data_IF_832750780929
#
_entry.id   IF_832750780929
#
_cell.length_a   1.000
_cell.length_b   1.000
_cell.length_c   1.000
_cell.angle_alpha   90.00
_cell.angle_beta   90.00
_cell.angle_gamma   90.00
#
_symmetry.space_group_name_H-M   'P 1'
#
loop_
_entity.id
_entity.type
_entity.pdbx_description
1 polymer ?
#
# COMPACT_ATOMS: atom_id res chain seq x y z
N UNK A 1 9.68 24.12 8.46
CA UNK A 1 8.68 24.11 9.19
C UNK A 1 7.90 22.67 8.68
N UNK A 2 7.57 21.84 10.33
CA UNK A 2 6.87 20.87 10.31
C UNK A 2 5.31 21.10 10.70
N UNK A 3 4.02 20.07 9.99
CA UNK A 3 2.90 20.86 10.53
C UNK A 3 2.31 19.42 10.71
N UNK A 4 1.38 19.24 11.70
CA UNK A 4 0.82 18.01 12.29
C UNK A 4 -0.63 18.19 11.32
N UNK A 5 -0.89 17.05 10.92
CA UNK A 5 -2.46 17.15 10.37
C UNK A 5 -3.29 15.92 11.17
N UNK A 6 -3.74 15.90 12.04
CA UNK A 6 -4.35 14.96 13.27
C UNK A 6 -2.65 13.85 14.01
N UNK A 7 -2.41 12.88 13.47
CA UNK A 7 -1.58 12.28 14.14
C UNK A 7 -0.44 11.93 12.96
N UNK A 8 -0.61 12.50 11.88
CA UNK A 8 0.03 12.35 10.57
C UNK A 8 0.89 13.85 10.79
N UNK A 9 2.43 13.95 10.99
CA UNK A 9 3.56 14.62 10.46
C UNK A 9 3.49 14.81 8.97
N UNK A 10 3.51 16.29 8.68
CA UNK A 10 4.24 17.00 7.61
C UNK A 10 5.27 17.88 7.16
N UNK A 11 6.32 17.77 6.27
CA UNK A 11 6.75 18.27 5.75
C UNK A 11 7.22 18.78 4.66
N UNK A 12 7.51 20.35 4.38
CA UNK A 12 7.80 20.50 3.41
C UNK A 12 8.94 19.64 2.30
N UNK A 13 8.48 18.91 1.13
CA UNK A 13 8.53 18.04 -0.13
C UNK A 13 7.75 16.40 0.65
N UNK A 14 6.94 16.84 1.22
CA UNK A 14 6.49 15.21 1.59
C UNK A 14 5.31 15.30 0.79
N UNK A 15 4.85 13.65 0.31
CA UNK A 15 4.16 13.39 -0.72
C UNK A 15 2.89 13.16 -0.27
N UNK A 16 2.16 13.64 -0.29
CA UNK A 16 0.23 13.53 0.06
C UNK A 16 -0.73 12.82 -0.83
N UNK A 17 -0.72 11.70 -0.86
CA UNK A 17 -2.19 10.88 -1.20
C UNK A 17 -3.67 11.28 -0.70
N UNK A 18 -4.25 10.93 -1.46
CA UNK A 18 -5.65 11.10 -1.07
C UNK A 18 -6.48 10.80 -2.20
N UNK A 19 -7.83 9.82 -1.41
CA UNK A 19 -8.74 9.38 -1.89
C UNK A 19 -10.00 9.05 -0.96
N UNK A 20 -11.54 8.87 -1.42
CA UNK A 20 -12.60 8.30 -0.80
C UNK A 20 -12.11 8.00 0.91
N UNK A 21 -11.57 7.20 0.87
CA UNK A 21 -11.30 6.43 1.91
C UNK A 21 -10.52 7.37 3.08
N UNK A 22 -9.52 8.25 2.63
CA UNK A 22 -8.58 8.96 3.31
C UNK A 22 -7.65 9.72 2.87
N UNK A 23 -6.41 10.30 3.58
CA UNK A 23 -5.96 10.79 2.78
C UNK A 23 -4.16 10.28 3.53
N UNK A 24 -2.99 9.67 2.76
CA UNK A 24 -1.42 9.05 3.45
C UNK A 24 -0.97 10.13 2.95
N UNK A 25 0.46 10.48 4.14
CA UNK A 25 1.57 11.17 4.30
C UNK A 25 2.90 10.20 3.53
N UNK A 26 3.27 10.38 2.70
CA UNK A 26 4.70 9.62 1.91
C UNK A 26 6.00 10.39 2.29
N UNK A 27 6.62 10.06 3.23
CA UNK A 27 8.38 11.25 3.57
C UNK A 27 9.36 11.03 2.13
N UNK A 28 9.29 12.54 1.44
CA UNK A 28 9.93 12.22 0.39
C UNK A 28 11.36 11.48 0.92
N UNK A 29 12.34 11.61 2.01
CA UNK A 29 13.51 10.61 1.80
C UNK A 29 13.29 8.95 1.50
N UNK A 30 12.06 8.46 1.83
CA UNK A 30 11.16 6.80 1.61
C UNK A 30 10.31 6.88 -0.01
N UNK A 31 9.90 8.03 -0.40
CA UNK A 31 9.44 8.06 -1.34
C UNK A 31 9.47 6.57 -2.46
N UNK A 32 10.89 6.41 -2.78
CA UNK A 32 11.16 5.34 -3.74
C UNK A 32 10.33 4.08 -3.24
N UNK A 33 11.81 3.96 -1.84
CA UNK A 33 11.10 2.67 -1.22
C UNK A 33 9.94 2.16 -1.40
N UNK A 34 8.98 3.16 -0.28
CA UNK A 34 7.30 2.91 -0.41
C UNK A 34 6.48 2.67 -1.69
N UNK A 35 7.23 3.56 -3.11
CA UNK A 35 6.64 3.46 -4.02
C UNK A 35 6.87 1.48 -4.43
N UNK A 36 8.36 1.48 -4.39
CA UNK A 36 8.67 0.02 -4.91
C UNK A 36 7.80 -0.64 -4.28
N UNK A 37 7.52 -0.97 -3.07
CA UNK A 37 6.68 -1.53 -2.42
C UNK A 37 5.60 -1.42 -2.66
N UNK A 38 4.46 -0.72 -2.74
CA UNK A 38 3.06 -0.12 -3.13
C UNK A 38 2.99 -1.29 -4.77
N UNK A 39 3.65 -1.03 -5.47
CA UNK A 39 3.85 -1.12 -6.64
C UNK A 39 3.82 -3.17 -6.81
N UNK A 40 4.99 -3.29 -5.81
CA UNK A 40 4.72 -5.04 -5.47
C UNK A 40 3.81 -5.36 -4.89
N UNK A 41 2.70 -5.06 -4.12
CA UNK A 41 1.59 -5.14 -3.44
C UNK A 41 0.38 -4.97 -4.89
N UNK A 42 0.62 -3.97 -5.21
CA UNK A 42 -0.27 -3.65 -6.58
C UNK A 42 -0.63 -4.85 -7.35
N UNK A 43 0.61 -5.53 -7.58
CA UNK A 43 1.09 -5.97 -8.83
C UNK A 43 0.34 -7.40 -8.24
N UNK A 44 0.56 -8.11 -7.02
CA UNK A 44 -0.01 -8.97 -6.25
C UNK A 44 -0.96 -8.93 -6.11
N UNK A 45 -2.25 -7.90 -5.98
CA UNK A 45 -3.31 -7.36 -6.16
C UNK A 45 -3.99 -7.76 -7.39
N UNK A 46 -3.68 -7.33 -8.43
CA UNK A 46 -3.80 -7.77 -9.76
C UNK A 46 -3.79 -9.24 -10.15
N UNK A 47 -2.80 -10.04 -9.29
CA UNK A 47 -3.38 -11.03 -9.91
C UNK A 47 -3.98 -12.07 -9.10
N UNK A 48 -4.52 -11.67 -7.23
CA UNK A 48 -5.32 -12.39 -7.08
C UNK A 48 -7.03 -12.14 -8.27
N UNK A 49 -7.02 -10.80 -8.13
CA UNK A 49 -8.27 -10.42 -8.84
C UNK A 49 -8.60 -11.56 -10.00
N UNK A 50 -7.18 -11.38 -10.92
CA UNK A 50 -7.30 -12.58 -11.80
C UNK A 50 -7.53 -13.84 -11.27
N UNK A 51 -6.86 -14.19 -10.83
CA UNK A 51 -7.28 -15.72 -9.90
C UNK A 51 -8.83 -16.25 -9.70
N UNK A 52 -9.67 -14.43 -9.03
CA UNK A 52 -11.02 -14.34 -8.84
C UNK A 52 -11.81 -14.88 -10.12
N UNK A 53 -11.14 -13.99 -11.01
CA UNK A 53 -12.18 -13.60 -12.10
C UNK A 53 -12.30 -15.20 -12.64
N UNK A 54 -11.28 -16.17 -13.03
CA UNK A 54 -11.34 -17.46 -13.16
C UNK A 54 -12.16 -18.26 -12.07
N UNK A 55 -12.55 -17.68 -11.27
CA UNK A 55 -13.39 -18.36 -10.71
C UNK A 55 -12.43 -19.21 -9.31
N UNK A 56 -11.47 -19.08 -8.69
CA UNK A 56 -11.01 -19.11 -7.57
C UNK A 56 -11.26 -18.34 -6.84
N UNK A 57 -11.72 -18.92 -5.59
CA UNK A 57 -12.03 -18.47 -4.26
C UNK A 57 -11.54 -17.38 -3.78
N UNK A 58 -11.52 -16.15 -3.29
CA UNK A 58 -10.81 -14.61 -2.71
C UNK A 58 -10.17 -15.36 -1.38
N UNK A 59 -10.32 -16.38 -0.92
CA UNK A 59 -9.52 -16.99 0.22
C UNK A 59 -8.44 -17.87 -0.33
N UNK A 60 -8.53 -18.92 -1.48
CA UNK A 60 -7.47 -19.45 -2.07
C UNK A 60 -6.55 -18.79 -2.66
N UNK A 61 -7.22 -17.46 -3.36
CA UNK A 61 -6.42 -16.79 -4.23
C UNK A 61 -5.06 -16.34 -3.13
N UNK A 62 -6.20 -15.25 -2.09
CA UNK A 62 -5.07 -14.32 -0.94
C UNK A 62 -3.77 -15.23 -0.37
N UNK A 63 -4.31 -16.88 -0.40
CA UNK A 63 -3.28 -17.83 0.29
C UNK A 63 -2.29 -17.95 -0.83
N UNK A 64 -2.83 -18.42 -2.40
CA UNK A 64 -1.77 -18.34 -3.14
C UNK A 64 -0.66 -17.26 -3.38
N UNK A 65 -1.09 -16.26 -3.20
CA UNK A 65 -0.50 -14.66 -3.17
C UNK A 65 0.24 -14.37 -2.25
N UNK A 66 0.32 -14.58 -1.27
CA UNK A 66 0.69 -14.73 0.01
C UNK A 66 0.14 -13.67 0.93
N UNK A 67 -0.95 -13.02 0.24
CA UNK A 67 -1.33 -11.58 0.55
C UNK A 67 -1.31 -11.28 2.44
N UNK A 68 -1.50 -12.29 3.54
CA UNK A 68 -0.95 -11.75 4.57
C UNK A 68 0.53 -11.39 4.99
N UNK A 69 0.98 -11.99 4.15
CA UNK A 69 2.49 -11.40 4.46
C UNK A 69 3.00 -10.53 4.39
N UNK A 70 2.50 -9.75 2.71
CA UNK A 70 2.89 -8.23 1.94
C UNK A 70 2.03 -7.30 3.20
N UNK A 71 1.51 -7.48 4.27
CA UNK A 71 1.02 -6.71 5.38
C UNK A 71 1.38 -6.65 6.49
N UNK A 72 2.37 -7.09 6.61
CA UNK A 72 3.13 -7.52 8.10
C UNK A 72 3.82 -6.01 7.93
N UNK A 73 3.91 -5.52 9.35
CA UNK A 73 5.35 -4.25 9.56
C UNK A 73 6.68 -5.06 9.55
N UNK A 74 7.40 -4.57 8.41
CA UNK A 74 8.69 -4.81 8.35
C UNK A 74 8.89 -4.10 10.20
N UNK A 75 9.90 -4.97 10.85
CA UNK A 75 10.50 -4.16 11.89
C UNK A 75 11.73 -3.00 12.01
#
# INVERSE_FOLDING_TARGET
CTVNLSDAQVSSGDIIVGNADGVVVVPHDRAEEIYELAAAIEQTEENIIADIENGISLCEARKRHGYHDLQKRSK
#
